data_IF_434106552932
#
_entry.id   IF_434106552932
#
_cell.length_a   1.000
_cell.length_b   1.000
_cell.length_c   1.000
_cell.angle_alpha   90.00
_cell.angle_beta   90.00
_cell.angle_gamma   90.00
#
_symmetry.space_group_name_H-M   'P 1'
#
loop_
_entity.id
_entity.type
_entity.pdbx_description
1 polymer ?
#
# COMPACT_ATOMS: atom_id res chain seq x y z
N UNK A 1 2.05 5.47 -9.48
CA UNK A 1 2.54 3.82 -8.72
C UNK A 1 2.70 4.19 -7.13
N UNK A 2 1.93 3.50 -6.21
CA UNK A 2 2.51 3.30 -4.80
C UNK A 2 3.62 2.20 -4.63
N UNK A 3 4.45 2.19 -4.33
CA UNK A 3 5.48 1.31 -3.53
C UNK A 3 5.44 1.57 -1.89
N UNK A 4 5.08 0.38 -1.46
CA UNK A 4 5.28 0.46 -0.28
C UNK A 4 6.63 0.13 0.28
N UNK A 5 7.66 0.52 1.08
CA UNK A 5 8.54 -0.09 1.06
C UNK A 5 8.29 -0.54 2.57
N UNK A 6 8.79 -1.86 2.82
CA UNK A 6 9.14 -2.33 4.07
C UNK A 6 7.36 -2.91 4.90
N UNK A 7 6.66 -3.14 3.69
CA UNK A 7 5.38 -4.40 4.37
C UNK A 7 5.98 -5.28 4.74
N UNK A 8 5.22 -5.83 5.83
CA UNK A 8 5.45 -6.98 6.90
C UNK A 8 4.44 -8.31 5.81
N UNK A 9 5.24 -8.97 5.39
CA UNK A 9 4.57 -10.10 4.89
C UNK A 9 3.30 -10.70 5.40
N UNK A 10 3.15 -10.45 7.20
CA UNK A 10 1.98 -10.42 7.56
C UNK A 10 0.85 -9.16 7.33
N UNK A 11 1.38 -8.07 7.46
CA UNK A 11 0.48 -6.59 6.61
C UNK A 11 -0.21 -7.42 5.08
N UNK A 12 0.74 -7.80 4.43
CA UNK A 12 0.21 -8.22 2.94
C UNK A 12 -0.87 -9.69 2.80
N UNK A 13 -0.94 -10.16 3.33
CA UNK A 13 -1.34 -11.92 4.42
C UNK A 13 -2.96 -11.19 4.89
N UNK A 14 -3.04 -10.61 6.05
CA UNK A 14 -3.75 -10.16 6.67
C UNK A 14 -4.93 -9.29 5.38
N UNK A 15 -4.16 -8.06 4.73
CA UNK A 15 -5.03 -7.34 3.48
C UNK A 15 -5.49 -8.46 2.59
N UNK A 16 -5.05 -9.54 2.28
CA UNK A 16 -5.31 -10.40 1.17
C UNK A 16 -6.25 -11.37 1.85
N UNK A 17 -6.38 -11.81 3.26
CA UNK A 17 -7.64 -12.06 3.26
C UNK A 17 -8.90 -10.97 4.50
N UNK A 18 -8.89 -9.98 4.01
CA UNK A 18 -9.82 -9.07 4.76
C UNK A 18 -10.52 -9.28 3.33
N UNK A 19 -11.94 -9.09 3.98
CA UNK A 19 -13.33 -9.08 3.07
C UNK A 19 -13.28 -7.51 2.30
N UNK A 20 -13.08 -6.49 3.44
CA UNK A 20 -12.85 -5.13 3.43
C UNK A 20 -11.32 -4.20 3.05
N UNK A 21 -10.83 -5.21 2.12
CA UNK A 21 -9.52 -4.40 1.86
C UNK A 21 -9.84 -2.74 2.06
N UNK A 22 -10.84 -2.01 1.75
CA UNK A 22 -10.19 -0.46 1.71
C UNK A 22 -10.13 0.02 3.10
N UNK A 23 -10.90 -0.80 3.69
CA UNK A 23 -10.96 -0.27 5.54
C UNK A 23 -9.57 -0.35 5.90
N UNK A 24 -9.30 -2.01 5.83
CA UNK A 24 -7.95 -2.43 6.20
C UNK A 24 -7.05 -1.22 5.75
N UNK A 25 -7.08 -1.12 4.53
CA UNK A 25 -6.02 -0.48 3.71
C UNK A 25 -6.00 0.88 4.64
N UNK A 26 -7.08 1.83 5.03
CA UNK A 26 -7.51 3.14 5.90
C UNK A 26 -6.90 2.90 7.09
N UNK A 27 -7.29 2.31 7.81
CA UNK A 27 -6.57 2.31 9.37
C UNK A 27 -4.83 1.32 9.38
N UNK A 28 -5.25 0.26 9.23
CA UNK A 28 -4.11 -0.33 8.73
C UNK A 28 -2.83 -0.03 7.89
N UNK A 29 -2.65 1.05 6.63
CA UNK A 29 -1.70 0.92 5.87
C UNK A 29 -1.51 2.26 5.65
N UNK A 30 -2.49 3.24 5.79
CA UNK A 30 -2.67 4.62 5.15
C UNK A 30 -1.35 5.39 6.02
N UNK A 31 -1.50 4.85 7.21
CA UNK A 31 -1.07 5.91 8.24
C UNK A 31 0.57 4.95 9.18
N UNK A 32 0.47 4.04 8.68
CA UNK A 32 1.33 2.95 9.42
C UNK A 32 2.22 2.62 8.74
N UNK A 33 2.40 2.84 7.39
CA UNK A 33 4.00 2.39 6.55
C UNK A 33 4.11 3.49 5.65
N UNK A 34 5.31 3.37 5.15
CA UNK A 34 5.91 4.71 5.01
C UNK A 34 5.73 4.53 2.97
N UNK A 35 5.25 5.28 2.16
CA UNK A 35 5.39 4.77 0.91
C UNK A 35 6.27 5.49 -0.27
N UNK A 36 6.74 5.00 -1.00
CA UNK A 36 6.95 6.44 -1.62
C UNK A 36 5.64 5.97 -3.47
N UNK A 37 5.44 7.51 -3.62
CA UNK A 37 4.64 7.66 -4.78
C UNK A 37 5.92 7.41 -5.96
N UNK A 38 5.79 6.49 -6.71
CA UNK A 38 6.61 5.59 -7.75
C UNK A 38 6.26 6.38 -9.05
N UNK A 39 6.28 7.95 -9.68
CA UNK A 39 6.23 7.81 -10.37
C UNK A 39 6.24 7.53 -11.68
N UNK A 40 4.94 6.98 -12.34
CA UNK A 40 4.39 5.98 -13.45
C UNK A 40 5.33 6.75 -14.59
N UNK A 41 6.44 6.53 -15.04
CA UNK A 41 7.36 6.97 -16.10
C UNK A 41 6.59 8.04 -17.19
N UNK A 42 5.48 8.21 -17.35
CA UNK A 42 4.76 9.04 -17.86
C UNK A 42 4.39 10.16 -17.91
N UNK A 43 5.36 11.68 -17.39
CA UNK A 43 5.22 12.98 -17.91
C UNK A 43 6.65 13.00 -18.84
N UNK A 44 5.85 12.45 -19.78
CA UNK A 44 6.91 12.52 -21.67
C UNK A 44 5.67 13.82 -22.13
N UNK A 45 6.41 15.04 -21.75
CA UNK A 45 6.33 15.90 -22.78
C UNK A 45 5.60 17.12 -21.92
#
# INVERSE_FOLDING_TARGET
RYEFEEVPPETFAAFTAASAKGRFFNEHIRNHFRYRQVAAGNDAG
#
